data_IF_466950118278
#
_entry.id   IF_466950118278
#
_cell.length_a   1.000
_cell.length_b   1.000
_cell.length_c   1.000
_cell.angle_alpha   90.00
_cell.angle_beta   90.00
_cell.angle_gamma   90.00
#
_symmetry.space_group_name_H-M   'P 1'
#
loop_
_entity.id
_entity.type
_entity.pdbx_description
1 polymer ?
#
# COMPACT_ATOMS: atom_id res chain seq x y z
N UNK A 1 -19.25 13.28 -13.29
CA UNK A 1 -17.67 12.93 -13.46
C UNK A 1 -18.01 11.49 -13.79
N UNK A 2 -17.85 10.68 -14.01
CA UNK A 2 -17.44 8.89 -14.51
C UNK A 2 -16.84 8.39 -13.98
N UNK A 3 -17.01 7.60 -13.42
CA UNK A 3 -16.40 6.46 -12.80
C UNK A 3 -15.51 5.93 -13.60
N UNK A 4 -13.88 5.01 -13.32
CA UNK A 4 -13.11 4.72 -13.75
C UNK A 4 -12.30 3.90 -12.87
N UNK A 5 -12.86 2.76 -12.92
CA UNK A 5 -12.02 1.89 -12.23
C UNK A 5 -10.47 1.71 -12.57
N UNK A 6 -9.45 1.85 -11.59
CA UNK A 6 -7.52 1.34 -11.89
C UNK A 6 -7.46 0.09 -11.80
N UNK A 7 -8.51 -0.78 -11.19
CA UNK A 7 -8.15 -2.29 -10.99
C UNK A 7 -9.38 -3.09 -10.90
N UNK A 8 -9.33 -4.67 -10.57
CA UNK A 8 -10.45 -5.36 -10.07
C UNK A 8 -10.72 -4.45 -8.55
N UNK A 9 -12.43 -5.11 -8.36
CA UNK A 9 -12.60 -4.50 -7.12
C UNK A 9 -12.05 -5.68 -5.87
N UNK A 10 -11.27 -5.04 -4.97
CA UNK A 10 -10.54 -5.69 -3.94
C UNK A 10 -11.55 -6.50 -3.21
N UNK A 11 -13.23 -6.09 -3.33
CA UNK A 11 -13.50 -7.51 -2.03
C UNK A 11 -13.82 -8.34 -3.42
N UNK A 12 -13.67 -8.56 -4.39
CA UNK A 12 -14.41 -9.53 -5.07
C UNK A 12 -12.50 -10.05 -6.03
N UNK A 13 -11.47 -9.32 -6.04
CA UNK A 13 -10.44 -10.09 -6.25
C UNK A 13 -9.67 -10.68 -4.96
N UNK A 14 -9.77 -10.11 -4.05
CA UNK A 14 -9.46 -11.28 -2.92
C UNK A 14 -10.83 -12.63 -3.03
N UNK A 15 -10.83 -13.42 -4.01
CA UNK A 15 -11.61 -14.57 -3.77
C UNK A 15 -12.32 -15.19 -2.36
N UNK A 16 -13.20 -15.44 -2.46
CA UNK A 16 -14.17 -15.93 -1.17
C UNK A 16 -13.00 -17.53 -0.61
N UNK A 17 -12.35 -18.47 -1.46
CA UNK A 17 -11.34 -18.87 -1.59
C UNK A 17 -9.67 -18.69 -0.57
N UNK A 18 -9.39 -17.06 -0.88
CA UNK A 18 -8.80 -16.40 -0.71
C UNK A 18 -8.77 -15.83 0.70
N UNK A 19 -10.51 -15.60 1.15
CA UNK A 19 -10.75 -14.84 2.43
C UNK A 19 -10.98 -15.91 3.31
N UNK A 20 -11.29 -17.13 2.58
CA UNK A 20 -11.00 -18.39 3.57
C UNK A 20 -9.84 -18.69 3.95
N UNK A 21 -9.34 -19.21 3.56
CA UNK A 21 -7.19 -19.31 3.56
C UNK A 21 -6.42 -18.54 4.61
N UNK A 22 -7.00 -17.03 4.64
CA UNK A 22 -6.84 -15.81 4.99
C UNK A 22 -7.27 -16.06 6.77
N UNK A 23 -8.94 -16.36 6.73
CA UNK A 23 -9.48 -16.89 8.53
C UNK A 23 -9.42 -18.15 8.86
N UNK A 24 -8.74 -18.88 8.16
CA UNK A 24 -8.65 -20.62 8.36
C UNK A 24 -7.46 -20.52 8.67
N UNK A 25 -5.52 -19.78 8.34
CA UNK A 25 -4.71 -19.54 8.81
C UNK A 25 -4.97 -18.45 10.21
N UNK A 26 -6.07 -18.32 10.70
CA UNK A 26 -6.36 -17.41 11.65
C UNK A 26 -5.52 -17.36 12.76
N UNK A 27 -4.48 -18.78 13.44
CA UNK A 27 -3.79 -18.67 14.46
C UNK A 27 -2.34 -18.74 13.83
N UNK A 28 -1.76 -18.81 12.69
CA UNK A 28 -0.63 -19.31 12.45
C UNK A 28 -0.29 -17.63 11.53
N UNK A 29 0.23 -16.73 12.23
CA UNK A 29 0.38 -15.66 12.05
C UNK A 29 1.52 -15.21 10.04
N UNK A 30 2.39 -16.24 10.49
CA UNK A 30 3.32 -15.99 9.07
C UNK A 30 2.30 -16.75 8.10
N UNK A 31 1.37 -17.98 8.15
CA UNK A 31 0.50 -18.08 6.49
C UNK A 31 -0.39 -16.94 6.63
N UNK A 32 -1.05 -16.56 7.36
CA UNK A 32 -2.10 -15.32 6.86
C UNK A 32 -1.00 -13.84 6.49
N UNK A 33 -0.20 -13.65 6.78
CA UNK A 33 0.53 -12.93 6.03
C UNK A 33 1.14 -13.43 4.71
N UNK A 34 1.74 -14.13 4.36
CA UNK A 34 1.98 -15.08 3.50
C UNK A 34 0.69 -15.30 2.07
N UNK A 35 -0.50 -15.23 2.25
CA UNK A 35 -1.87 -15.25 2.04
C UNK A 35 -2.23 -13.90 1.34
N UNK A 36 -1.91 -13.05 2.51
CA UNK A 36 -2.21 -11.60 2.12
C UNK A 36 -1.11 -11.17 1.02
N UNK A 37 0.12 -11.31 0.76
CA UNK A 37 1.35 -11.32 0.11
C UNK A 37 0.80 -11.31 -0.94
N UNK A 38 0.62 -12.55 -1.36
CA UNK A 38 0.01 -13.51 -2.51
C UNK A 38 -1.12 -12.84 -3.08
N UNK A 39 -1.75 -12.62 -2.65
CA UNK A 39 -3.70 -11.64 -2.77
C UNK A 39 -2.78 -10.62 -3.65
N UNK A 40 -2.08 -9.65 -2.89
CA UNK A 40 -1.36 -8.49 -3.65
C UNK A 40 -0.68 -8.52 -4.51
N UNK A 41 -0.03 -9.40 -4.63
CA UNK A 41 1.24 -9.64 -5.75
C UNK A 41 0.15 -9.94 -7.32
N UNK A 42 -0.92 -10.95 -6.97
CA UNK A 42 -1.87 -11.41 -8.10
C UNK A 42 -2.44 -9.54 -8.85
N UNK A 43 -3.09 -9.10 -7.84
CA UNK A 43 -3.91 -8.09 -8.18
C UNK A 43 -3.09 -7.09 -8.88
N UNK A 44 -1.45 -6.59 -8.31
CA UNK A 44 -0.75 -6.04 -8.37
C UNK A 44 -0.64 -5.33 -10.18
N UNK A 45 -0.39 -6.55 -10.74
CA UNK A 45 -0.12 -5.83 -12.37
C UNK A 45 -1.86 -5.29 -12.99
N UNK A 46 -2.74 -5.82 -12.66
CA UNK A 46 -3.75 -5.40 -13.03
C UNK A 46 -4.11 -3.72 -12.72
N UNK A 47 -3.54 -3.34 -11.11
CA UNK A 47 -3.79 -2.50 -10.93
C UNK A 47 -2.94 -1.15 -11.07
N UNK A 48 -1.86 -1.78 -11.64
CA UNK A 48 -0.79 -0.87 -12.36
C UNK A 48 -0.47 -0.39 -13.37
N UNK A 49 -1.46 -1.06 -14.36
CA UNK A 49 -2.02 -0.88 -15.80
C UNK A 49 -3.38 0.11 -15.74
N UNK A 50 -3.89 -0.34 -14.68
CA UNK A 50 -5.19 0.59 -14.94
C UNK A 50 -4.68 1.85 -14.28
N UNK A 51 -3.78 2.25 -13.60
CA UNK A 51 -3.25 3.43 -12.97
C UNK A 51 -2.92 4.00 -14.50
N UNK A 52 -1.57 3.03 -15.27
CA UNK A 52 -1.34 4.21 -16.33
C UNK A 52 -2.14 4.15 -17.63
N UNK A 53 -3.37 3.45 -17.43
CA UNK A 53 -4.03 3.79 -18.58
C UNK A 53 -5.29 4.95 -18.19
N UNK A 54 -5.87 5.06 -17.11
CA UNK A 54 -6.68 5.83 -16.57
C UNK A 54 -6.40 7.29 -16.62
N UNK A 55 -5.15 7.27 -15.64
CA UNK A 55 -4.48 8.74 -14.99
C UNK A 55 -4.64 9.38 -16.74
N UNK A 56 -4.14 9.05 -17.78
CA UNK A 56 -3.91 9.67 -18.79
C UNK A 56 -4.56 11.08 -18.82
N UNK A 57 -3.51 12.42 -19.13
CA UNK A 57 -4.11 13.83 -19.39
C UNK A 57 -4.17 13.75 -17.88
N UNK A 58 -4.37 13.44 -16.78
CA UNK A 58 -4.50 14.33 -15.15
C UNK A 58 -3.42 15.79 -15.19
N UNK A 59 -4.34 16.20 -14.46
CA UNK A 59 -3.29 17.12 -13.99
C UNK A 59 -3.17 17.24 -12.14
N UNK A 60 -3.82 16.64 -11.95
CA UNK A 60 -4.10 16.78 -9.78
C UNK A 60 -3.94 14.81 -10.06
N UNK A 61 -2.91 14.26 -9.09
CA UNK A 61 -3.26 12.92 -8.71
C UNK A 61 -3.27 12.87 -7.33
N UNK A 62 -5.07 12.74 -6.89
CA UNK A 62 -5.17 12.58 -5.65
C UNK A 62 -5.22 10.84 -4.99
N UNK A 63 -4.04 10.60 -3.67
CA UNK A 63 -4.81 9.13 -4.13
C UNK A 63 -4.02 8.51 -2.59
N UNK A 64 -5.21 7.81 -1.93
CA UNK A 64 -5.21 6.60 -0.62
C UNK A 64 -4.30 5.79 -0.24
N UNK A 65 -4.16 5.49 1.08
CA UNK A 65 -2.95 4.35 1.68
C UNK A 65 -3.30 3.17 0.36
N UNK A 66 -4.11 2.60 -0.19
CA UNK A 66 -4.21 1.78 -1.23
C UNK A 66 -4.08 2.03 -2.76
N UNK A 67 -4.11 3.32 -2.99
CA UNK A 67 -3.89 4.15 -3.80
C UNK A 67 -2.05 4.49 -4.33
N UNK A 68 -1.19 4.56 -3.20
CA UNK A 68 0.01 4.90 -3.02
C UNK A 68 0.65 4.57 -4.94
N UNK A 69 0.65 3.72 -5.14
CA UNK A 69 1.75 3.10 -6.71
C UNK A 69 1.12 4.56 -7.72
N UNK A 70 -0.05 5.07 -7.54
CA UNK A 70 -0.18 6.19 -8.42
C UNK A 70 0.67 7.38 -8.28
N UNK A 71 1.40 7.71 -7.21
CA UNK A 71 2.21 8.78 -6.67
C UNK A 71 3.30 8.27 -8.29
N UNK A 72 3.96 6.95 -8.04
CA UNK A 72 4.68 6.54 -9.38
C UNK A 72 4.67 6.96 -10.59
N UNK A 73 3.29 6.96 -10.92
CA UNK A 73 2.91 7.55 -12.21
C UNK A 73 2.56 9.12 -12.45
N UNK A 74 2.48 10.12 -11.37
CA UNK A 74 2.75 11.07 -11.16
C UNK A 74 4.24 11.87 -10.82
N UNK A 75 4.59 11.12 -10.73
CA UNK A 75 6.62 11.52 -10.54
C UNK A 75 6.98 11.48 -12.17
N UNK A 76 6.66 10.09 -12.88
CA UNK A 76 6.98 9.97 -14.09
C UNK A 76 6.95 11.10 -15.26
N UNK A 77 5.56 11.48 -14.84
CA UNK A 77 4.46 12.38 -16.27
C UNK A 77 4.83 13.93 -15.20
N UNK A 78 5.47 13.80 -14.64
CA UNK A 78 5.62 15.67 -13.69
C UNK A 78 4.42 16.23 -13.15
N UNK A 79 3.27 15.35 -13.41
CA UNK A 79 1.93 15.77 -12.36
C UNK A 79 2.06 15.88 -11.14
N UNK A 80 1.35 16.56 -10.14
CA UNK A 80 1.25 17.33 -8.71
C UNK A 80 0.68 15.97 -7.89
N UNK A 81 0.97 15.37 -6.77
CA UNK A 81 0.18 14.16 -6.57
C UNK A 81 0.05 14.44 -4.74
N UNK A 82 -0.84 14.46 -4.20
CA UNK A 82 -1.48 14.81 -2.79
C UNK A 82 -1.78 13.13 -2.20
N UNK A 83 -1.44 13.12 -1.32
CA UNK A 83 -1.85 11.88 -0.40
C UNK A 83 -3.08 12.36 0.52
N UNK A 84 -4.31 11.45 0.18
CA UNK A 84 -5.54 11.79 1.06
C UNK A 84 -5.00 10.50 1.77
N UNK A 85 -4.82 10.35 3.03
CA UNK A 85 -4.99 9.17 3.75
C UNK A 85 -6.41 9.41 4.97
N UNK A 86 -6.91 8.24 5.03
CA UNK A 86 -7.76 8.41 6.14
C UNK A 86 -7.86 7.55 7.10
N UNK A 87 -6.01 6.69 7.58
CA UNK A 87 -5.72 6.37 8.61
C UNK A 87 -4.27 7.65 8.86
N UNK A 88 -4.01 7.55 9.85
CA UNK A 88 -2.63 7.83 10.55
C UNK A 88 -1.44 7.59 9.97
N UNK A 89 -0.95 7.37 9.06
CA UNK A 89 -0.02 6.87 8.17
C UNK A 89 1.10 7.78 8.61
N UNK A 90 1.39 9.32 9.19
CA UNK A 90 2.71 9.68 9.06
C UNK A 90 3.16 9.48 10.49
N UNK A 91 4.41 9.33 10.78
CA UNK A 91 5.05 9.50 12.25
C UNK A 91 4.60 10.17 13.06
N UNK A 92 4.27 9.92 14.82
CA UNK A 92 3.48 10.81 15.57
C UNK A 92 3.68 10.10 16.79
N UNK A 93 4.06 10.99 18.09
CA UNK A 93 4.12 10.56 19.57
C UNK A 93 3.24 10.12 19.99
N UNK A 94 1.91 10.54 19.34
CA UNK A 94 0.46 10.38 20.71
C UNK A 94 -0.36 9.24 20.40
N UNK A 95 0.14 8.46 19.42
CA UNK A 95 -0.79 6.93 19.48
C UNK A 95 0.26 5.83 18.50
N UNK A 96 0.71 4.71 18.73
CA UNK A 96 1.35 4.13 18.00
C UNK A 96 0.72 4.21 16.51
N UNK A 97 1.95 3.74 15.24
CA UNK A 97 0.46 2.90 14.19
C UNK A 97 -0.24 1.65 13.90
N UNK A 98 -1.65 2.50 12.84
CA UNK A 98 -2.40 1.61 12.77
C UNK A 98 -2.82 0.35 12.69
N UNK A 99 -1.14 -0.37 11.73
CA UNK A 99 -1.40 -1.68 11.36
C UNK A 99 0.08 -2.22 12.09
N UNK A 100 -0.20 -3.06 13.12
CA UNK A 100 0.59 -4.25 13.70
C UNK A 100 0.02 -4.58 15.03
N UNK A 101 0.85 -5.31 15.68
CA UNK A 101 0.97 -5.71 17.03
C UNK A 101 1.51 -5.50 18.07
N UNK A 102 1.23 -3.94 18.26
CA UNK A 102 1.42 -3.26 19.27
C UNK A 102 1.41 -3.12 20.92
N UNK A 103 2.17 -3.75 21.56
CA UNK A 103 1.93 -3.12 22.90
C UNK A 103 0.84 -1.83 23.73
N UNK A 104 0.01 -2.57 23.80
CA UNK A 104 -1.21 -0.53 24.68
C UNK A 104 -0.24 -0.36 25.85
N UNK A 105 0.47 -1.47 26.62
CA UNK A 105 1.37 -0.85 27.81
C UNK A 105 2.35 0.04 27.27
N UNK A 106 2.76 0.11 26.14
CA UNK A 106 3.80 0.60 25.39
C UNK A 106 3.44 2.07 24.77
N UNK A 107 2.50 2.47 24.52
CA UNK A 107 1.54 3.39 23.69
C UNK A 107 1.89 4.92 24.55
N UNK A 108 2.26 4.79 25.98
CA UNK A 108 2.18 6.03 26.87
C UNK A 108 3.52 6.49 26.73
N UNK A 109 4.41 5.34 25.75
CA UNK A 109 6.13 6.35 25.18
C UNK A 109 6.15 6.88 24.22
N UNK A 110 6.02 7.91 23.68
CA UNK A 110 5.94 8.57 22.89
C UNK A 110 6.95 8.36 21.37
N UNK A 111 8.19 7.91 22.18
CA UNK A 111 9.29 7.49 21.30
C UNK A 111 9.29 5.65 20.91
N UNK A 112 8.03 5.33 21.56
CA UNK A 112 7.53 3.82 21.14
C UNK A 112 6.66 4.26 20.26
N UNK A 113 5.76 5.06 20.26
CA UNK A 113 4.96 5.20 18.96
C UNK A 113 5.79 5.65 17.82
N UNK A 114 6.53 6.73 18.08
CA UNK A 114 6.71 7.12 16.82
C UNK A 114 7.58 5.93 16.05
N UNK A 115 8.52 5.27 16.40
CA UNK A 115 9.18 3.81 16.56
C UNK A 115 8.13 2.90 15.55
N UNK A 116 7.24 2.48 16.06
CA UNK A 116 6.49 1.70 15.68
C UNK A 116 5.81 2.21 14.19
N UNK A 117 5.76 3.69 13.55
CA UNK A 117 5.65 4.16 12.38
C UNK A 117 6.90 3.77 11.61
N UNK A 118 8.12 4.40 12.02
CA UNK A 118 9.31 3.06 11.49
C UNK A 118 9.25 2.24 11.03
N UNK A 119 8.99 1.07 11.72
CA UNK A 119 8.37 -0.46 11.57
C UNK A 119 7.92 -0.71 10.74
N UNK A 120 6.52 -0.21 10.67
CA UNK A 120 5.47 -0.17 10.08
C UNK A 120 5.67 -0.01 8.47
N UNK A 121 6.24 1.09 8.41
CA UNK A 121 6.87 1.98 7.41
C UNK A 121 8.17 1.09 6.45
N UNK A 122 8.88 0.35 7.27
CA UNK A 122 10.20 -0.35 6.40
C UNK A 122 9.07 -1.79 5.77
N UNK A 123 8.32 -2.00 6.99
CA UNK A 123 7.64 -3.97 6.74
C UNK A 123 6.82 -3.66 5.55
N UNK A 124 6.16 -2.83 5.21
CA UNK A 124 5.47 -1.81 3.99
C UNK A 124 5.98 -1.56 2.83
N UNK A 125 7.09 -1.06 2.97
CA UNK A 125 7.90 -0.79 2.08
C UNK A 125 8.59 -2.07 1.75
N UNK A 126 9.08 -3.30 2.21
CA UNK A 126 9.82 -4.44 1.63
C UNK A 126 8.60 -5.02 1.45
N UNK A 127 6.86 -5.15 1.01
CA UNK A 127 6.08 -6.00 0.50
C UNK A 127 5.92 -5.29 -0.59
N UNK A 128 6.30 -4.00 -1.15
CA UNK A 128 5.62 -3.23 -2.08
C UNK A 128 6.78 -3.68 -3.18
N UNK A 129 8.27 -3.09 -2.30
CA UNK A 129 9.35 -2.57 -3.01
C UNK A 129 9.34 -3.28 -4.56
N UNK A 130 9.29 -4.51 -4.65
CA UNK A 130 9.83 -5.14 -6.06
C UNK A 130 8.50 -5.07 -7.23
N UNK A 131 7.73 -4.97 -6.66
CA UNK A 131 6.32 -4.32 -7.97
C UNK A 131 6.37 -3.03 -8.20
N UNK A 132 6.92 -2.04 -6.86
CA UNK A 132 7.09 -0.33 -7.02
C UNK A 132 8.49 -0.76 -7.95
N UNK A 133 9.15 -0.96 -7.88
CA UNK A 133 10.70 -1.05 -8.34
C UNK A 133 10.63 -1.61 -10.07
N UNK A 134 9.50 -1.99 -10.19
CA UNK A 134 9.81 -2.83 -11.75
C UNK A 134 8.19 -2.03 -12.32
N UNK A 135 7.94 -1.61 -12.02
CA UNK A 135 7.07 0.06 -12.16
C UNK A 135 7.38 0.82 -12.57
N UNK A 136 7.98 1.41 -11.44
CA UNK A 136 9.34 2.42 -11.40
C UNK A 136 9.88 2.66 -13.12
N UNK A 137 10.58 1.64 -13.32
CA UNK A 137 11.42 1.08 -14.49
C UNK A 137 11.09 1.15 -15.59
N UNK A 138 9.41 0.70 -15.66
CA UNK A 138 8.84 0.58 -16.87
C UNK A 138 8.04 2.17 -17.24
N UNK A 139 8.24 2.95 -16.16
CA UNK A 139 7.83 4.34 -16.35
C UNK A 139 9.13 4.96 -16.66
N UNK A 140 10.07 4.45 -17.06
CA UNK A 140 11.68 5.46 -17.05
C UNK A 140 12.00 6.15 -15.71
N UNK A 141 11.75 5.88 -14.26
CA UNK A 141 12.49 6.07 -13.14
C UNK A 141 13.16 4.97 -12.59
N UNK A 142 13.74 5.73 -11.80
CA UNK A 142 15.13 4.95 -10.61
C UNK A 142 14.36 4.05 -9.70
N UNK A 143 15.00 2.51 -9.38
CA UNK A 143 14.19 2.20 -7.86
C UNK A 143 14.52 3.34 -7.01
N UNK A 144 13.55 2.96 -5.65
CA UNK A 144 13.57 3.35 -4.63
C UNK A 144 14.96 3.08 -3.64
N UNK A 145 15.84 3.92 -3.21
CA UNK A 145 16.79 3.28 -2.55
C UNK A 145 16.25 2.65 -1.62
N UNK A 146 17.19 2.24 -0.75
CA UNK A 146 17.00 1.81 0.89
C UNK A 146 16.87 3.10 2.23
#
# INVERSE_FOLDING_TARGET
MRYRPVGPDPRTAIGADALARIFHAGGRGLRFVRELIRAYEEATPAFLEGISRELKGAELVVFGSLGMAAWHWAEAHGVPAVAAFLQPLLPTRAFPAPIGPWPRALSRFGAFNRLTYWIASLLAWQLVRRSSDRYRRRLGLEPLGL
#
